data_IF_177722948936
#
_entry.id   IF_177722948936
#
_cell.length_a   1.000
_cell.length_b   1.000
_cell.length_c   1.000
_cell.angle_alpha   90.00
_cell.angle_beta   90.00
_cell.angle_gamma   90.00
#
_symmetry.space_group_name_H-M   'P 1'
#
loop_
_entity.id
_entity.type
_entity.pdbx_description
1 polymer ?
#
# COMPACT_ATOMS: atom_id res chain seq x y z
N UNK A 1 15.26 -2.48 -5.52
CA UNK A 1 14.80 -1.92 -5.84
C UNK A 1 14.88 -0.69 -4.36
N UNK A 2 14.96 0.87 -4.19
CA UNK A 2 15.34 1.62 -3.45
C UNK A 2 14.09 1.71 -3.07
N UNK A 3 14.40 1.81 -1.38
CA UNK A 3 12.94 1.93 -0.44
C UNK A 3 13.30 2.88 0.88
N UNK A 4 12.26 3.33 1.57
CA UNK A 4 12.20 4.16 2.40
C UNK A 4 12.44 3.36 4.22
N UNK A 5 14.13 3.29 5.17
CA UNK A 5 14.64 2.28 5.51
C UNK A 5 14.65 2.83 7.04
N UNK A 6 13.88 4.03 7.36
CA UNK A 6 14.05 4.93 8.15
C UNK A 6 12.80 4.52 9.45
N UNK A 7 12.38 5.47 10.60
CA UNK A 7 11.24 5.13 11.68
C UNK A 7 9.93 5.24 10.62
N UNK A 8 8.91 4.38 11.19
CA UNK A 8 7.58 4.67 10.17
C UNK A 8 6.94 5.21 11.66
N UNK A 9 7.17 5.54 12.65
CA UNK A 9 6.25 6.08 13.25
C UNK A 9 6.52 7.74 13.27
N UNK A 10 8.19 7.75 12.51
CA UNK A 10 7.97 9.41 11.97
C UNK A 10 7.11 9.71 10.90
N UNK A 11 6.75 8.71 9.76
CA UNK A 11 6.11 9.10 8.94
C UNK A 11 4.25 9.26 9.01
N UNK A 12 4.04 8.17 10.13
CA UNK A 12 2.65 8.60 10.71
C UNK A 12 2.41 9.83 11.34
N UNK A 13 3.44 9.75 12.11
CA UNK A 13 3.34 11.48 13.25
C UNK A 13 3.28 12.58 12.35
N UNK A 14 4.10 12.29 11.32
CA UNK A 14 4.26 13.62 10.03
C UNK A 14 2.75 13.62 9.27
N UNK A 15 2.07 12.91 9.23
CA UNK A 15 1.25 12.89 8.59
C UNK A 15 -0.57 12.91 9.82
N UNK A 16 0.05 12.73 11.06
CA UNK A 16 -1.14 13.06 11.96
C UNK A 16 -2.21 11.66 12.11
N UNK A 17 -1.70 10.82 10.91
CA UNK A 17 -2.97 9.69 11.05
C UNK A 17 -2.24 7.96 10.72
N UNK A 18 -2.87 6.65 11.15
CA UNK A 18 -2.03 5.57 11.02
C UNK A 18 -1.59 5.13 9.13
N UNK A 19 -0.65 5.46 9.14
CA UNK A 19 -0.25 4.83 7.75
C UNK A 19 -0.09 3.09 7.45
N UNK A 20 -0.96 2.56 8.70
CA UNK A 20 -0.53 0.86 7.79
C UNK A 20 1.03 0.28 7.92
N UNK A 21 1.98 1.16 8.42
CA UNK A 21 3.36 0.26 8.12
C UNK A 21 3.77 -0.32 9.38
N UNK A 22 3.12 -0.78 10.48
CA UNK A 22 3.08 -1.62 11.55
C UNK A 22 2.42 -2.68 11.03
N UNK A 23 2.00 -3.29 11.00
CA UNK A 23 1.01 -4.41 10.66
C UNK A 23 -0.66 -4.57 10.85
N UNK A 24 -1.34 -5.49 10.72
CA UNK A 24 -2.71 -5.42 11.03
C UNK A 24 -2.80 -5.69 12.14
N UNK A 25 -3.71 -5.11 13.10
CA UNK A 25 -4.23 -5.03 14.58
C UNK A 25 -3.19 -4.63 15.37
N UNK A 26 -1.64 -4.07 14.85
CA UNK A 26 -0.93 -3.08 15.91
C UNK A 26 -1.39 -2.11 15.90
N UNK A 27 -2.17 -1.38 16.97
CA UNK A 27 -2.41 -0.05 17.23
C UNK A 27 -1.06 0.74 17.48
N UNK A 28 -1.18 1.83 16.91
CA UNK A 28 0.29 2.78 17.21
C UNK A 28 -0.46 3.54 18.08
N UNK A 29 -1.31 3.72 18.88
CA UNK A 29 -1.60 4.17 20.34
C UNK A 29 -0.59 4.11 21.28
N UNK A 30 -0.05 4.90 22.19
CA UNK A 30 1.09 4.70 23.26
C UNK A 30 1.84 4.15 23.23
N UNK A 31 2.25 3.68 21.56
CA UNK A 31 3.87 3.81 20.94
C UNK A 31 4.32 5.07 19.81
N UNK A 32 3.09 4.99 19.32
CA UNK A 32 3.52 6.77 17.99
C UNK A 32 2.73 7.86 18.74
N UNK A 33 3.57 8.62 19.25
CA UNK A 33 2.59 9.95 19.32
C UNK A 33 2.59 10.90 18.52
N UNK A 34 1.42 10.26 17.81
CA UNK A 34 0.44 10.93 16.67
C UNK A 34 0.15 12.31 16.62
N UNK A 35 -0.33 12.94 17.83
CA UNK A 35 -0.84 14.45 18.02
C UNK A 35 0.78 15.17 17.51
N UNK A 36 2.09 14.69 18.05
CA UNK A 36 2.87 15.81 17.90
C UNK A 36 4.02 15.10 16.37
N UNK A 37 4.30 16.39 15.53
CA UNK A 37 5.14 16.14 14.84
C UNK A 37 6.49 16.19 14.86
N UNK A 38 6.94 15.35 14.14
CA UNK A 38 8.68 15.02 14.43
C UNK A 38 9.58 16.23 14.01
N UNK A 39 10.55 16.23 15.10
CA UNK A 39 11.41 17.47 14.76
C UNK A 39 11.53 18.46 16.45
N UNK A 40 12.18 19.34 16.37
CA UNK A 40 12.10 20.29 17.59
C UNK A 40 10.85 20.80 17.71
N UNK A 41 10.59 21.83 16.52
CA UNK A 41 9.55 22.19 16.63
C UNK A 41 8.11 21.55 16.66
N UNK A 42 7.93 20.12 16.55
CA UNK A 42 6.97 19.44 16.43
C UNK A 42 5.67 19.84 17.27
N UNK A 43 5.94 20.95 18.18
CA UNK A 43 4.50 21.36 19.30
C UNK A 43 4.19 22.87 18.37
N UNK A 44 4.49 23.10 17.84
CA UNK A 44 4.32 24.62 16.89
C UNK A 44 3.02 24.41 15.56
N UNK A 45 2.27 24.86 15.81
CA UNK A 45 0.75 24.61 14.95
C UNK A 45 0.77 26.13 14.33
N UNK A 46 1.22 25.33 12.70
CA UNK A 46 1.04 26.77 11.84
C UNK A 46 -0.63 26.67 10.90
N UNK A 47 -0.74 27.67 10.76
CA UNK A 47 -1.65 27.66 9.05
C UNK A 47 -0.82 26.97 8.19
N UNK A 48 -1.72 25.61 7.30
CA UNK A 48 -1.70 25.31 6.33
C UNK A 48 -1.86 26.50 5.28
N UNK A 49 -1.01 26.34 4.46
CA UNK A 49 -1.48 26.98 2.72
C UNK A 49 -1.66 25.75 2.38
N UNK A 50 -2.27 26.10 0.96
CA UNK A 50 -2.97 25.12 0.33
C UNK A 50 -2.04 24.05 -0.98
N UNK A 51 -0.62 24.64 -1.04
CA UNK A 51 0.49 24.06 -1.15
C UNK A 51 0.82 22.63 -0.25
N UNK A 52 0.97 23.19 1.17
CA UNK A 52 1.20 22.37 2.05
C UNK A 52 0.07 21.21 2.18
N UNK A 53 -1.38 21.47 2.13
CA UNK A 53 -2.23 20.66 2.41
C UNK A 53 -2.53 19.17 1.32
N UNK A 54 -1.83 20.25 -0.41
CA UNK A 54 -1.60 18.92 -1.66
C UNK A 54 -0.45 18.40 -1.51
N UNK A 55 0.62 18.66 -0.92
CA UNK A 55 2.00 18.28 -0.59
C UNK A 55 1.79 16.56 0.36
N UNK A 56 0.62 17.03 1.84
CA UNK A 56 0.35 16.21 2.57
C UNK A 56 -0.24 15.16 1.94
N UNK A 57 -1.25 15.09 1.32
CA UNK A 57 -2.04 14.46 0.25
C UNK A 57 -0.94 13.07 -0.34
N UNK A 58 -0.16 13.94 -1.04
CA UNK A 58 0.99 13.19 -2.15
C UNK A 58 1.74 12.56 -1.36
N UNK A 59 2.12 13.09 -0.44
CA UNK A 59 3.47 12.40 0.62
C UNK A 59 2.24 11.47 1.91
N UNK A 60 1.13 11.13 1.55
CA UNK A 60 0.41 10.48 2.87
C UNK A 60 0.46 9.06 1.72
N UNK A 61 -0.04 9.14 0.70
CA UNK A 61 -0.55 8.17 -0.69
C UNK A 61 0.76 7.13 -0.23
N UNK A 62 1.73 8.36 -1.16
CA UNK A 62 3.40 7.54 -1.28
C UNK A 62 3.52 6.81 -0.12
N UNK A 63 3.85 7.19 0.78
CA UNK A 63 3.70 6.50 2.24
C UNK A 63 3.43 5.19 2.47
N UNK A 64 2.11 5.58 2.56
CA UNK A 64 0.81 4.13 2.51
C UNK A 64 1.87 3.11 1.57
N UNK A 65 1.78 3.46 0.21
CA UNK A 65 2.08 1.91 -0.67
C UNK A 65 3.69 1.76 -0.73
N UNK A 66 4.67 3.13 0.00
CA UNK A 66 6.13 2.76 0.56
C UNK A 66 6.94 2.81 -1.02
N UNK A 67 6.51 4.20 -1.63
CA UNK A 67 7.06 4.49 -2.94
C UNK A 67 7.80 5.40 -3.04
N UNK A 68 8.79 5.40 -3.64
CA UNK A 68 9.63 6.54 -3.80
C UNK A 68 9.08 8.03 -4.98
N UNK A 69 9.39 9.11 -4.70
CA UNK A 69 9.01 10.46 -5.70
C UNK A 69 8.93 9.90 -6.98
N UNK A 70 10.15 9.66 -7.52
CA UNK A 70 10.27 9.43 -8.83
C UNK A 70 9.12 8.16 -9.42
N UNK A 71 9.24 6.87 -8.79
CA UNK A 71 7.98 6.26 -9.39
C UNK A 71 6.62 6.62 -9.09
N UNK A 72 6.42 7.27 -7.77
CA UNK A 72 4.71 7.65 -7.86
C UNK A 72 4.91 8.89 -8.65
N UNK A 73 5.71 9.45 -9.53
CA UNK A 73 5.34 10.65 -10.60
C UNK A 73 4.71 9.80 -11.95
N UNK A 74 5.66 8.72 -12.20
CA UNK A 74 5.44 7.89 -13.38
C UNK A 74 4.25 7.18 -13.31
N UNK A 75 3.86 7.13 -12.13
CA UNK A 75 2.20 6.09 -12.20
C UNK A 75 1.41 7.30 -12.36
N UNK A 76 1.52 8.41 -11.57
CA UNK A 76 0.94 9.97 -12.18
C UNK A 76 0.77 10.03 -13.37
N UNK A 77 1.94 10.39 -14.26
CA UNK A 77 1.82 10.54 -15.93
C UNK A 77 0.79 9.45 -16.03
N UNK A 78 1.37 7.99 -16.04
CA UNK A 78 0.44 6.91 -16.80
C UNK A 78 -1.00 6.56 -16.12
N UNK A 79 -1.34 7.36 -14.75
CA UNK A 79 -2.80 7.93 -14.39
C UNK A 79 -3.57 8.80 -16.09
N UNK A 80 -2.89 9.65 -15.80
CA UNK A 80 -3.24 10.62 -16.72
C UNK A 80 -3.28 10.75 -18.06
N UNK A 81 -2.76 9.57 -18.56
CA UNK A 81 -2.88 9.20 -20.20
C UNK A 81 -4.24 8.28 -20.41
N UNK A 82 -4.57 7.67 -18.72
CA UNK A 82 -5.73 6.77 -18.91
C UNK A 82 -7.18 7.84 -19.00
N UNK A 83 -8.04 7.02 -19.68
CA UNK A 83 -9.55 7.29 -19.55
C UNK A 83 -10.01 7.30 -18.60
N UNK A 84 -10.63 8.33 -18.20
CA UNK A 84 -11.58 8.57 -17.13
C UNK A 84 -10.81 9.56 -15.75
N UNK A 85 -11.51 9.17 -14.49
CA UNK A 85 -11.14 10.47 -13.65
C UNK A 85 -9.32 10.05 -13.00
N UNK A 86 -8.57 10.89 -13.68
CA UNK A 86 -7.02 10.71 -12.87
C UNK A 86 -6.72 10.31 -11.82
N UNK A 87 -7.47 10.52 -10.69
CA UNK A 87 -7.19 10.25 -8.98
C UNK A 87 -7.63 8.11 -8.87
N UNK A 88 -8.05 8.27 -9.39
CA UNK A 88 -9.13 6.77 -9.32
C UNK A 88 -8.22 5.90 -10.11
N UNK A 89 -7.89 6.15 -11.52
CA UNK A 89 -6.60 5.71 -12.43
C UNK A 89 -5.38 5.28 -11.86
N UNK A 90 -5.00 6.49 -10.84
CA UNK A 90 -3.63 6.48 -10.21
C UNK A 90 -4.17 5.56 -8.79
N UNK A 91 -5.07 5.70 -8.42
CA UNK A 91 -5.02 4.52 -7.18
C UNK A 91 -5.20 2.90 -7.52
N UNK A 92 -6.36 2.85 -8.80
CA UNK A 92 -6.09 1.51 -9.27
C UNK A 92 -4.81 1.27 -9.63
N UNK A 93 -3.58 1.95 -10.17
CA UNK A 93 -2.43 1.31 -10.54
C UNK A 93 -1.35 1.17 -9.39
N UNK A 94 -1.75 2.07 -8.04
CA UNK A 94 -1.13 1.52 -7.04
C UNK A 94 -1.62 0.20 -6.33
N UNK A 95 -2.92 0.25 -6.24
CA UNK A 95 -3.24 -1.09 -5.85
C UNK A 95 -3.21 -2.50 -6.77
N UNK A 96 -2.70 -2.54 -7.84
CA UNK A 96 -2.93 -3.77 -9.12
C UNK A 96 -1.15 -4.00 -9.19
N UNK A 97 -0.38 -2.92 -8.06
CA UNK A 97 1.19 -3.71 -7.81
C UNK A 97 0.71 -4.64 -6.72
N UNK A 98 1.97 -5.97 -7.22
CA UNK A 98 1.69 -7.31 -6.46
C UNK A 98 2.22 -7.05 -5.26
N UNK A 99 3.05 -5.92 -4.90
CA UNK A 99 3.58 -6.17 -3.64
C UNK A 99 2.53 -5.64 -2.81
N UNK A 100 1.62 -4.87 -3.06
CA UNK A 100 0.33 -4.10 -2.59
C UNK A 100 -0.57 -5.42 -2.61
N UNK A 101 -1.04 -5.97 -3.80
CA UNK A 101 -2.21 -7.19 -3.83
C UNK A 101 -2.01 -8.53 -2.81
N UNK A 102 -0.74 -8.74 -2.85
CA UNK A 102 0.08 -9.61 -1.84
C UNK A 102 -0.14 -9.18 -0.51
N UNK A 103 -0.31 -7.72 -0.57
CA UNK A 103 -0.56 -7.35 1.37
C UNK A 103 -2.12 -7.57 1.49
N UNK A 104 -3.27 -7.21 0.36
CA UNK A 104 -4.36 -7.02 0.53
C UNK A 104 -4.82 -8.80 0.71
N UNK A 105 -4.61 -9.75 -0.11
CA UNK A 105 -4.51 -11.23 0.42
C UNK A 105 -4.02 -11.62 1.88
N UNK A 106 -3.46 -10.84 2.25
CA UNK A 106 -3.39 -11.16 3.63
C UNK A 106 -2.11 -11.62 3.76
N UNK A 107 -0.97 -12.02 2.75
CA UNK A 107 0.51 -13.22 2.78
C UNK A 107 1.26 -12.21 3.35
N UNK A 108 0.99 -11.25 3.91
CA UNK A 108 2.10 -10.24 5.02
C UNK A 108 1.11 -9.15 5.78
N UNK A 109 1.95 -9.32 7.15
CA UNK A 109 1.93 -8.25 7.72
C UNK A 109 1.48 -6.56 6.92
N UNK A 110 2.63 -6.51 6.36
CA UNK A 110 3.00 -4.90 5.70
C UNK A 110 2.94 -5.06 4.31
N UNK A 111 2.61 -3.98 4.14
CA UNK A 111 3.44 -3.75 2.67
C UNK A 111 5.00 -4.28 2.31
N UNK A 112 5.64 -3.58 3.34
CA UNK A 112 6.92 -3.67 3.36
C UNK A 112 7.67 -5.33 3.20
N UNK A 113 6.78 -6.30 4.20
CA UNK A 113 7.15 -7.38 4.43
C UNK A 113 6.33 -8.17 2.71
N UNK A 114 5.07 -7.48 2.39
CA UNK A 114 4.94 -8.24 0.91
C UNK A 114 5.80 -7.92 -0.08
N UNK A 115 6.56 -6.73 0.03
CA UNK A 115 7.78 -6.89 -0.74
C UNK A 115 8.96 -7.39 -1.13
N UNK A 116 9.10 -7.26 -0.03
CA UNK A 116 10.08 -8.48 0.64
C UNK A 116 9.92 -10.19 0.48
N UNK A 117 8.35 -10.71 0.70
CA UNK A 117 7.98 -11.96 -0.04
C UNK A 117 8.73 -12.01 -1.45
N UNK A 118 7.55 -11.09 -2.37
CA UNK A 118 7.78 -10.69 -3.84
C UNK A 118 9.54 -10.96 -4.49
N UNK A 119 10.19 -9.86 -3.91
CA UNK A 119 11.41 -9.76 -4.19
C UNK A 119 12.25 -11.16 -4.08
N UNK A 120 11.85 -12.18 -2.66
CA UNK A 120 12.83 -12.85 -2.41
C UNK A 120 12.11 -14.55 -3.05
N UNK A 121 11.08 -13.84 -4.71
CA UNK A 121 10.87 -15.28 -5.27
C UNK A 121 9.74 -16.26 -4.44
N UNK A 122 9.16 -15.85 -3.14
CA UNK A 122 7.80 -16.15 -2.65
C UNK A 122 7.04 -16.21 -3.41
N UNK A 123 6.54 -15.47 -4.59
CA UNK A 123 5.40 -15.50 -5.17
C UNK A 123 5.42 -15.77 -6.03
N UNK A 124 3.90 -16.44 -6.52
CA UNK A 124 3.67 -16.55 -8.47
C UNK A 124 2.40 -16.24 -8.88
N UNK A 125 2.94 -15.83 -10.01
CA UNK A 125 1.49 -14.83 -10.65
C UNK A 125 1.31 -16.69 -12.07
N UNK A 126 0.03 -16.50 -12.02
CA UNK A 126 -0.32 -17.38 -13.17
C UNK A 126 0.68 -18.70 -13.36
N UNK A 127 1.09 -19.38 -11.97
CA UNK A 127 2.03 -20.48 -11.96
C UNK A 127 3.60 -20.06 -12.28
N UNK A 128 3.76 -18.78 -12.30
CA UNK A 128 5.20 -17.89 -12.67
C UNK A 128 5.73 -17.53 -12.00
N UNK A 129 7.44 -17.60 -11.53
CA UNK A 129 7.73 -16.80 -9.81
C UNK A 129 8.08 -15.84 -10.76
N UNK A 130 7.07 -14.26 -10.25
CA UNK A 130 7.47 -13.19 -9.96
C UNK A 130 8.65 -12.60 -8.61
N UNK A 131 9.49 -12.06 -9.66
CA UNK A 131 9.82 -11.37 -8.27
C UNK A 131 10.08 -9.63 -8.52
N UNK A 132 9.23 -8.45 -8.77
CA UNK A 132 9.42 -7.64 -9.51
C UNK A 132 7.90 -6.99 -8.81
N UNK A 133 8.67 -6.27 -7.22
CA UNK A 133 7.13 -5.66 -6.34
C UNK A 133 6.35 -5.14 -7.31
N UNK A 134 6.78 -4.39 -8.10
CA UNK A 134 5.70 -2.77 -9.00
C UNK A 134 5.32 -3.47 -10.71
N UNK A 135 5.39 -5.29 -10.52
CA UNK A 135 4.61 -6.03 -11.49
C UNK A 135 2.99 -5.55 -11.19
N UNK A 136 2.62 -5.30 -12.37
CA UNK A 136 0.76 -4.84 -12.34
C UNK A 136 0.16 -5.84 -12.76
N UNK A 137 -0.80 -6.38 -11.66
CA UNK A 137 -1.80 -7.96 -11.72
C UNK A 137 -3.14 -7.12 -12.43
N UNK A 138 -3.32 -8.46 -13.03
CA UNK A 138 -4.08 -8.01 -14.17
C UNK A 138 -5.49 -8.82 -13.40
N UNK A 139 -6.91 -8.31 -13.80
CA UNK A 139 -7.70 -8.72 -13.58
C UNK A 139 -7.61 -10.57 -13.80
N UNK A 140 -8.31 -11.00 -12.95
CA UNK A 140 -8.20 -12.78 -13.33
C UNK A 140 -7.16 -13.25 -12.85
N UNK A 141 -5.63 -12.83 -12.74
CA UNK A 141 -4.70 -12.98 -12.63
C UNK A 141 -4.38 -14.11 -10.87
N UNK A 142 -3.90 -15.34 -10.91
CA UNK A 142 -3.88 -16.04 -9.74
C UNK A 142 -2.79 -15.76 -9.28
N UNK A 143 -2.88 -15.44 -8.01
CA UNK A 143 -1.62 -15.06 -7.20
C UNK A 143 -1.65 -16.34 -6.21
N UNK A 144 -0.07 -16.82 -6.10
CA UNK A 144 -0.18 -18.00 -5.11
C UNK A 144 1.17 -18.14 -4.69
N UNK A 145 1.30 -18.57 -3.44
CA UNK A 145 2.50 -18.67 -2.51
C UNK A 145 3.49 -20.08 -2.83
N UNK A 146 4.83 -20.07 -3.34
CA UNK A 146 5.40 -20.95 -3.68
C UNK A 146 6.17 -21.43 -2.49
N UNK A 147 5.43 -23.27 -3.19
CA UNK A 147 5.44 -24.45 -2.37
C UNK A 147 6.80 -24.36 -1.11
N UNK A 148 7.79 -23.86 -1.19
CA UNK A 148 9.12 -23.68 -0.18
C UNK A 148 8.45 -22.89 0.60
N UNK A 149 7.70 -21.69 0.49
CA UNK A 149 7.37 -20.56 1.09
C UNK A 149 6.31 -20.79 1.88
N UNK A 150 5.51 -21.45 1.69
CA UNK A 150 4.20 -22.10 2.20
C UNK A 150 4.35 -22.68 4.03
N UNK A 151 5.51 -23.01 4.30
CA UNK A 151 6.15 -23.33 5.36
C UNK A 151 6.64 -22.03 6.39
N UNK A 152 7.01 -21.17 5.56
CA UNK A 152 7.20 -19.70 6.39
C UNK A 152 5.75 -19.49 7.61
N UNK A 153 6.24 -19.38 8.99
CA UNK A 153 5.49 -18.73 10.03
C UNK A 153 4.78 -17.73 9.63
N UNK A 154 5.69 -16.45 9.06
CA UNK A 154 5.56 -15.44 9.08
C UNK A 154 3.85 -15.07 8.59
N UNK A 155 4.13 -15.77 7.22
CA UNK A 155 2.94 -15.86 5.82
C UNK A 155 1.40 -16.59 6.79
N UNK A 156 1.52 -17.59 7.84
CA UNK A 156 0.54 -18.24 8.26
C UNK A 156 0.25 -17.42 9.29
N UNK A 157 1.28 -16.80 10.30
CA UNK A 157 0.21 -15.90 11.37
C UNK A 157 -0.15 -14.43 10.55
N UNK A 158 0.32 -14.39 9.25
CA UNK A 158 -0.71 -13.19 9.11
C UNK A 158 -1.43 -13.39 8.08
N UNK A 159 -1.56 -14.80 7.57
CA UNK A 159 -3.21 -15.10 7.00
C UNK A 159 -4.22 -15.36 8.28
N UNK A 160 -3.85 -16.04 9.18
CA UNK A 160 -4.87 -15.98 10.54
C UNK A 160 -4.98 -14.60 11.28
N UNK A 161 -4.11 -13.70 10.37
CA UNK A 161 -4.94 -12.37 11.13
C UNK A 161 -5.44 -11.97 10.27
N UNK A 162 -5.33 -11.98 9.01
CA UNK A 162 -6.24 -11.46 7.90
C UNK A 162 -7.30 -11.74 7.73
N UNK A 163 -7.51 -13.24 7.77
CA UNK A 163 -8.90 -14.16 7.79
C UNK A 163 -9.86 -13.68 9.11
N UNK A 164 -9.70 -13.37 10.28
CA UNK A 164 -9.84 -12.43 11.40
C UNK A 164 -10.88 -10.95 10.63
N UNK A 165 -9.67 -10.01 10.09
CA UNK A 165 -10.35 -9.13 9.55
C UNK A 165 -11.10 -9.16 8.38
N UNK A 166 -11.11 -9.67 8.02
CA UNK A 166 -11.46 -9.76 6.24
C UNK A 166 -10.96 -9.72 5.26
N UNK A 167 -11.30 -9.95 4.24
CA UNK A 167 -10.48 -9.36 2.31
C UNK A 167 -11.33 -8.50 1.97
N UNK A 168 -10.62 -8.06 0.90
CA UNK A 168 -11.16 -6.86 0.11
C UNK A 168 -12.12 -7.96 -0.66
N UNK A 169 -13.13 -6.78 -0.83
CA UNK A 169 -14.04 -7.45 -1.90
C UNK A 169 -13.56 -7.93 -3.15
N UNK A 170 -12.89 -7.36 -4.03
CA UNK A 170 -11.70 -7.00 -5.19
C UNK A 170 -10.75 -8.36 -5.39
N UNK A 171 -10.74 -8.77 -3.94
CA UNK A 171 -9.54 -10.25 -4.22
C UNK A 171 -10.55 -11.54 -3.55
N UNK A 172 -9.83 -12.50 -3.92
CA UNK A 172 -10.74 -13.87 -3.23
C UNK A 172 -9.46 -14.59 -3.20
N UNK A 173 -9.65 -15.29 -2.25
CA UNK A 173 -8.34 -15.85 -1.14
C UNK A 173 -8.67 -17.03 -0.84
N UNK A 174 -8.17 -18.35 -1.28
CA UNK A 174 -8.43 -19.92 -0.76
C UNK A 174 -6.92 -19.79 0.43
N UNK A 175 -7.54 -19.59 1.53
CA UNK A 175 -6.43 -19.56 2.88
C UNK A 175 -5.93 -21.09 2.79
N UNK A 176 -6.53 -22.61 2.87
CA UNK A 176 -6.43 -23.64 2.31
C UNK A 176 -5.10 -23.71 1.45
N UNK A 177 -5.16 -23.35 0.56
CA UNK A 177 -4.03 -23.32 -0.76
C UNK A 177 -2.90 -22.40 -0.84
N UNK A 178 -3.27 -21.12 -0.03
CA UNK A 178 -2.32 -19.86 -0.21
C UNK A 178 -2.07 -19.79 -1.35
N UNK A 179 -3.88 -19.18 -2.42
CA UNK A 179 -3.82 -19.03 -3.29
C UNK A 179 -4.73 -18.04 -3.53
N UNK A 180 -4.81 -16.79 -4.28
CA UNK A 180 -6.40 -15.72 -4.80
C UNK A 180 -6.03 -15.48 -6.22
N UNK A 181 -7.37 -14.87 -6.19
CA UNK A 181 -7.51 -14.19 -7.49
C UNK A 181 -7.84 -12.82 -7.47
N UNK A 182 -6.93 -11.95 -8.30
CA UNK A 182 -7.45 -10.27 -8.24
C UNK A 182 -8.93 -10.21 -9.96
N UNK A 183 -10.23 -10.01 -8.52
CA UNK A 183 -11.37 -10.08 -9.53
C UNK A 183 -11.80 -8.37 -10.61
N UNK A 184 -11.24 -7.59 -9.45
CA UNK A 184 -11.54 -6.73 -10.30
C UNK A 184 -10.53 -5.35 -9.71
N UNK A 185 -10.22 -4.89 -10.00
CA UNK A 185 -10.08 -3.29 -9.87
C UNK A 185 -10.57 -2.26 -8.15
N UNK A 186 -10.35 -1.84 -7.63
CA UNK A 186 -11.20 -1.34 -6.66
C UNK A 186 -12.10 -0.28 -6.77
N UNK A 187 -12.89 -0.25 -6.34
CA UNK A 187 -14.28 1.12 -6.56
C UNK A 187 -13.78 2.62 -5.44
N UNK A 188 -14.13 3.36 -6.09
CA UNK A 188 -12.95 4.50 -5.15
C UNK A 188 -13.68 4.37 -3.70
N UNK A 189 -15.06 3.70 -3.19
CA UNK A 189 -15.56 3.57 -1.88
C UNK A 189 -15.17 2.21 -1.48
N UNK A 190 -14.15 1.19 -1.74
CA UNK A 190 -13.90 0.43 -0.75
C UNK A 190 -12.08 0.92 -0.56
N UNK A 191 -11.92 2.12 -1.27
CA UNK A 191 -10.30 2.77 -0.40
C UNK A 191 -11.06 3.86 0.37
N UNK A 192 -9.65 3.75 1.38
CA UNK A 192 -10.49 4.77 2.65
C UNK A 192 -10.39 6.05 2.34
N UNK A 193 -11.55 6.42 3.20
CA UNK A 193 -11.69 8.01 3.21
C UNK A 193 -11.06 8.70 3.17
N UNK A 194 -9.96 8.49 4.04
CA UNK A 194 -8.61 9.27 4.64
C UNK A 194 -7.75 9.38 2.98
N UNK A 195 -7.90 8.81 1.85
CA UNK A 195 -6.72 9.67 0.94
C UNK A 195 -7.98 10.48 0.00
N UNK A 196 -7.14 12.00 -0.21
CA UNK A 196 -7.81 12.44 -1.09
C UNK A 196 -6.99 12.48 -2.50
N UNK A 197 -7.36 12.52 -3.45
CA UNK A 197 -6.46 12.27 -4.67
C UNK A 197 -6.62 12.95 -4.99
N UNK A 198 -7.73 14.02 -4.82
CA UNK A 198 -7.83 15.38 -5.65
C UNK A 198 -6.71 16.36 -5.84
N UNK A 199 -6.30 16.21 -4.10
CA UNK A 199 -5.42 17.06 -4.37
C UNK A 199 -3.90 17.04 -4.31
N UNK A 200 -3.52 15.47 -4.52
CA UNK A 200 -2.79 15.29 -5.48
C UNK A 200 -2.79 15.67 -7.02
N UNK A 201 -3.82 15.05 -7.69
CA UNK A 201 -4.38 15.61 -9.49
C UNK A 201 -3.57 17.71 -9.26
N UNK A 202 -4.30 17.88 -8.25
CA UNK A 202 -4.14 19.54 -8.49
C UNK A 202 -2.67 20.34 -8.04
N UNK A 203 -2.21 19.30 -7.34
CA UNK A 203 -0.54 19.50 -7.08
C UNK A 203 0.19 19.35 -8.38
N UNK A 204 0.15 17.75 -9.25
CA UNK A 204 1.16 18.05 -10.72
C UNK A 204 0.45 18.55 -11.94
N UNK A 205 -0.99 19.06 -11.62
CA UNK A 205 -1.57 19.73 -12.54
C UNK A 205 -0.61 21.20 -12.91
N UNK A 206 0.15 21.50 -11.79
CA UNK A 206 0.59 23.50 -11.86
C UNK A 206 1.70 23.27 -12.47
#
# INVERSE_FOLDING_TARGET
>A
MARYLGPTCKLARREGTDLFLKGRGKSLEGKCKLEQRPGQHGAKRTRSSDYALQLRAKQKIRRIYGILEKQFRNYYKAADLKKGATGLNLLNLLESRLDNVVYRMGYASTRAEARQLVSHKAIMVNGQVVNIPSYQVSVDDIISIREKAKKQQRIIDALGVAEQYGFPAWVEVNVKEMSGTFKSLPDRADLGSDINEQLVVELYSK
#
